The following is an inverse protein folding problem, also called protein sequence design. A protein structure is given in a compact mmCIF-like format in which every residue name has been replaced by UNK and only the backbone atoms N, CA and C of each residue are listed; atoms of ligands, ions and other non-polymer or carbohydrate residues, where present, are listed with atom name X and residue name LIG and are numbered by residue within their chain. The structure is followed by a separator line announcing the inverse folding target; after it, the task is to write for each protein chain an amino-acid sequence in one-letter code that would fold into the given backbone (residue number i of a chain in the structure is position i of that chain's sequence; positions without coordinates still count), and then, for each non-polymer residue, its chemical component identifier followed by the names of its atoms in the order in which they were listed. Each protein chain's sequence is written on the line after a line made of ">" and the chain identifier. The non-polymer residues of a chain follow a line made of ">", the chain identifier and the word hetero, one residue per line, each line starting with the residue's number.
data_IF_825970420375
#
_entry.id   IF_825970420375
#
_cell.length_a   1.000
_cell.length_b   1.000
_cell.length_c   1.000
_cell.angle_alpha   90.00
_cell.angle_beta   90.00
_cell.angle_gamma   90.00
#
_symmetry.space_group_name_H-M   'P 1'
#
loop_
_entity.id
_entity.type
_entity.pdbx_description
1 polymer ?
#
# COMPACT_ATOMS: atom_id res chain seq x y z
N UNK A 1 28.97 9.66 22.59
CA UNK A 1 28.07 8.89 21.90
C UNK A 1 27.20 8.53 21.81
N UNK A 2 25.91 9.12 21.78
CA UNK A 2 24.56 8.52 22.36
C UNK A 2 24.63 6.99 21.62
N UNK A 3 24.81 6.00 22.20
CA UNK A 3 24.06 4.90 21.64
C UNK A 3 22.95 4.78 21.41
N UNK A 4 21.86 5.24 20.25
CA UNK A 4 20.71 4.91 20.51
C UNK A 4 20.61 3.19 20.77
N UNK A 5 20.69 2.91 21.44
CA UNK A 5 19.82 1.79 22.09
C UNK A 5 18.97 1.76 21.13
N UNK A 6 18.74 1.37 19.72
CA UNK A 6 17.09 1.10 19.20
C UNK A 6 16.61 -0.29 19.91
N UNK A 7 15.91 -0.81 20.82
CA UNK A 7 14.93 -1.21 22.00
C UNK A 7 15.06 -2.21 20.53
N UNK A 8 14.79 -3.79 20.74
CA UNK A 8 14.16 -4.78 19.74
C UNK A 8 13.10 -4.88 19.92
N UNK A 9 11.90 -4.15 19.80
CA UNK A 9 10.52 -5.16 19.60
C UNK A 9 10.39 -6.37 20.33
N UNK A 10 9.79 -6.86 21.18
CA UNK A 10 9.07 -7.85 21.45
C UNK A 10 8.17 -8.72 20.12
N UNK A 11 8.30 -10.09 19.75
CA UNK A 11 7.16 -10.78 19.52
C UNK A 11 5.83 -10.42 19.54
N UNK A 12 5.53 -10.19 21.06
CA UNK A 12 3.87 -9.08 21.43
C UNK A 12 3.75 -8.64 21.29
N UNK A 13 4.65 -7.51 21.73
CA UNK A 13 4.40 -5.86 20.91
C UNK A 13 4.60 -5.55 19.88
N UNK A 14 4.77 -6.23 18.43
CA UNK A 14 5.25 -6.20 17.54
C UNK A 14 3.28 -7.12 17.07
N UNK A 15 2.89 -8.19 17.53
CA UNK A 15 1.46 -8.70 17.40
C UNK A 15 0.96 -7.23 17.95
N UNK A 16 0.72 -6.45 19.00
CA UNK A 16 -0.07 -6.25 19.71
C UNK A 16 -0.24 -4.71 18.79
N UNK A 17 0.65 -4.13 18.08
CA UNK A 17 0.88 -2.70 17.17
C UNK A 17 0.11 -3.48 15.57
N UNK A 18 0.59 -4.70 15.57
CA UNK A 18 -0.12 -4.95 14.53
C UNK A 18 -1.31 -5.60 14.33
N UNK A 19 -2.06 -6.00 15.23
CA UNK A 19 -3.34 -6.11 15.78
C UNK A 19 -3.53 -5.28 15.88
N UNK A 20 -3.11 -3.98 16.66
CA UNK A 20 -4.37 -2.87 16.40
C UNK A 20 -4.46 -2.03 15.14
N UNK A 21 -3.64 -1.98 14.43
CA UNK A 21 -3.40 -1.79 12.64
C UNK A 21 -4.59 -2.60 12.08
N UNK A 22 -4.65 -3.42 12.37
CA UNK A 22 -6.00 -4.73 11.98
C UNK A 22 -7.34 -4.48 12.51
N UNK A 23 -7.18 -4.16 14.18
CA UNK A 23 -8.35 -4.21 14.92
C UNK A 23 -9.15 -2.90 14.16
N UNK A 24 -8.28 -1.74 14.50
CA UNK A 24 -8.90 -0.09 13.93
C UNK A 24 -9.38 -0.15 12.68
N UNK A 25 -8.62 -1.28 11.68
CA UNK A 25 -9.11 -1.17 10.52
C UNK A 25 -9.77 -2.57 10.57
N UNK A 26 -10.75 -3.11 10.98
CA UNK A 26 -11.76 -4.21 11.24
C UNK A 26 -12.48 -4.72 9.41
N UNK A 27 -11.82 -4.93 8.53
CA UNK A 27 -12.23 -5.13 7.27
C UNK A 27 -13.16 -6.39 7.64
N UNK A 28 -13.47 -7.07 8.58
CA UNK A 28 -14.04 -8.48 8.88
C UNK A 28 -15.59 -7.40 8.80
N UNK A 29 -15.61 -6.32 9.89
CA UNK A 29 -16.38 -5.79 9.89
C UNK A 29 -17.00 -5.02 9.12
N UNK A 30 -16.47 -4.40 8.52
CA UNK A 30 -16.27 -3.68 7.30
C UNK A 30 -17.32 -4.28 6.49
N UNK A 31 -17.03 -5.40 5.90
CA UNK A 31 -17.35 -6.31 4.86
C UNK A 31 -18.59 -7.14 5.81
N UNK A 32 -19.01 -7.16 6.68
CA UNK A 32 -20.15 -7.53 7.07
C UNK A 32 -21.54 -6.88 7.43
N UNK A 33 -21.07 -5.26 7.13
CA UNK A 33 -21.72 -4.25 6.94
C UNK A 33 -21.99 -4.13 5.63
N UNK A 34 -21.55 -3.99 4.94
CA UNK A 34 -21.14 -3.68 3.50
C UNK A 34 -22.15 -5.28 2.79
N UNK A 35 -22.00 -6.01 3.29
CA UNK A 35 -22.45 -7.26 2.43
C UNK A 35 -23.06 -8.09 3.32
N UNK A 36 -24.07 -8.15 4.22
CA UNK A 36 -25.39 -8.61 4.65
C UNK A 36 -25.54 -9.84 4.28
N UNK A 37 -25.46 -10.50 4.66
CA UNK A 37 -26.05 -12.30 4.42
C UNK A 37 -25.06 -13.23 3.43
N UNK A 38 -23.72 -12.67 3.18
CA UNK A 38 -22.66 -12.99 2.85
C UNK A 38 -23.02 -12.87 1.16
N UNK A 39 -23.89 -11.91 0.65
CA UNK A 39 -24.31 -12.18 -0.75
C UNK A 39 -23.07 -11.43 -1.83
N UNK A 40 -22.91 -12.54 -2.86
CA UNK A 40 -21.54 -12.00 -3.40
C UNK A 40 -21.25 -10.84 -3.82
N UNK A 41 -19.92 -10.79 -3.54
CA UNK A 41 -19.32 -9.40 -3.95
C UNK A 41 -19.45 -8.83 -5.30
N UNK A 42 -20.08 -7.57 -5.59
CA UNK A 42 -19.97 -6.95 -7.20
C UNK A 42 -18.85 -6.09 -7.06
N UNK A 43 -18.62 -5.73 -8.25
CA UNK A 43 -17.46 -4.51 -8.30
C UNK A 43 -17.50 -3.06 -7.52
N UNK A 44 -19.20 -2.43 -7.61
CA UNK A 44 -19.97 -1.93 -7.35
C UNK A 44 -19.65 -1.84 -5.83
N UNK A 45 -19.81 -2.85 -4.72
CA UNK A 45 -19.52 -2.92 -3.59
C UNK A 45 -18.39 -2.42 -2.76
N UNK A 46 -16.77 -2.40 -3.86
CA UNK A 46 -15.73 -2.34 -3.44
C UNK A 46 -15.72 -1.39 -3.49
N UNK A 47 -16.57 0.40 -3.83
CA UNK A 47 -16.70 1.37 -3.88
C UNK A 47 -16.72 1.74 -2.61
N UNK A 48 -17.31 0.80 -1.94
CA UNK A 48 -18.66 1.44 -0.20
C UNK A 48 -17.44 0.36 0.31
N UNK A 49 -16.27 -0.54 0.04
CA UNK A 49 -15.71 -1.43 1.14
C UNK A 49 -14.26 -0.38 1.61
N UNK A 50 -14.22 0.50 2.15
CA UNK A 50 -12.97 1.80 2.23
C UNK A 50 -11.87 1.44 2.73
N UNK A 51 -12.15 0.33 3.71
CA UNK A 51 -10.84 0.21 4.55
C UNK A 51 -10.54 -1.14 3.98
N UNK A 52 -11.54 -2.02 3.41
CA UNK A 52 -10.52 -3.28 2.06
C UNK A 52 -9.96 -2.52 1.31
N UNK A 53 -10.12 -1.36 0.30
CA UNK A 53 -10.07 -0.80 -0.65
C UNK A 53 -8.26 -0.53 -0.02
N UNK A 54 -8.07 0.26 1.19
CA UNK A 54 -7.18 0.77 1.70
C UNK A 54 -5.88 0.36 2.42
N UNK A 55 -6.69 -1.60 2.73
CA UNK A 55 -5.52 -2.11 2.74
C UNK A 55 -5.00 -3.15 1.48
N UNK A 56 -5.83 -3.00 0.32
CA UNK A 56 -5.30 -3.38 -0.55
C UNK A 56 -4.21 -2.37 -1.10
N UNK A 57 -4.20 -1.21 -1.06
CA UNK A 57 -3.81 -0.43 -1.62
C UNK A 57 -2.27 0.13 -0.75
N UNK A 58 -2.57 -0.38 0.79
CA UNK A 58 -1.13 -0.25 1.02
C UNK A 58 -0.36 -1.42 1.16
N UNK A 59 -0.59 -2.75 0.56
CA UNK A 59 -0.15 -3.72 0.33
C UNK A 59 0.52 -3.62 -0.74
N UNK A 60 -0.25 -2.86 -2.14
CA UNK A 60 0.50 -3.03 -3.28
C UNK A 60 1.88 -1.73 -2.91
N UNK A 61 1.42 -0.83 -2.19
CA UNK A 61 2.48 0.12 -2.11
C UNK A 61 3.55 -0.56 -1.47
N UNK A 62 3.53 -1.31 -0.72
CA UNK A 62 4.68 -2.13 0.17
C UNK A 62 5.13 -3.74 -0.74
N UNK A 63 4.15 -4.15 -1.69
CA UNK A 63 4.64 -5.29 -2.71
C UNK A 63 4.27 -4.67 -3.77
N UNK A 64 4.38 -4.57 -4.80
CA UNK A 64 4.29 -3.55 -6.05
C UNK A 64 4.45 -5.20 -6.88
N UNK A 65 3.33 -5.34 -7.99
CA UNK A 65 3.24 -6.50 -8.45
C UNK A 65 4.00 -6.26 -9.61
N UNK A 66 4.77 -5.19 -9.88
CA UNK A 66 5.37 -4.96 -11.57
C UNK A 66 6.30 -3.64 -10.77
N UNK A 67 7.89 -3.58 -11.24
CA UNK A 67 8.55 -2.63 -11.05
C UNK A 67 7.81 -1.13 -11.52
N UNK A 68 7.96 -0.42 -10.52
CA UNK A 68 7.19 0.82 -10.57
C UNK A 68 7.78 1.58 -11.94
N UNK A 69 9.30 1.17 -12.78
CA UNK A 69 9.81 1.76 -13.56
C UNK A 69 9.69 0.80 -15.33
N UNK A 70 8.28 0.78 -15.77
CA UNK A 70 8.09 0.95 -17.18
C UNK A 70 8.94 1.90 -17.74
N UNK A 71 9.95 1.68 -17.96
CA UNK A 71 11.18 3.06 -19.22
C UNK A 71 9.51 2.76 -20.27
N UNK A 72 9.30 3.53 -20.72
CA UNK A 72 7.87 4.23 -21.71
C UNK A 72 9.70 4.36 -22.99
N UNK A 73 9.57 3.94 -23.77
CA UNK A 73 10.66 3.88 -24.76
C UNK A 73 10.86 5.20 -25.46
N UNK A 74 9.78 6.31 -25.63
CA UNK A 74 10.01 7.76 -25.67
C UNK A 74 10.56 8.73 -24.52
N UNK A 75 10.77 7.98 -23.14
CA UNK A 75 11.07 9.18 -22.54
C UNK A 75 12.74 9.35 -22.44
N UNK A 76 13.53 9.35 -23.77
CA UNK A 76 14.63 9.77 -24.29
C UNK A 76 14.89 10.89 -24.49
N UNK A 77 13.67 11.37 -24.85
CA UNK A 77 13.68 12.81 -25.13
C UNK A 77 12.52 13.97 -24.54
N UNK A 78 12.31 13.08 -23.49
CA UNK A 78 11.09 14.01 -22.90
C UNK A 78 11.46 14.91 -21.85
N UNK A 79 10.78 16.08 -21.87
CA UNK A 79 10.74 16.97 -20.24
C UNK A 79 10.34 16.62 -19.36
N UNK A 80 11.09 15.80 -18.41
CA UNK A 80 10.09 15.58 -16.75
C UNK A 80 10.32 16.87 -16.36
N UNK A 81 9.28 17.37 -15.67
CA UNK A 81 8.88 19.03 -14.33
C UNK A 81 9.77 19.72 -15.25
N UNK A 82 10.24 19.75 -16.30
CA UNK A 82 10.31 21.09 -16.82
C UNK A 82 12.15 21.21 -17.11
N UNK A 83 12.22 19.97 -16.61
CA UNK A 83 14.12 19.35 -16.73
C UNK A 83 14.06 18.43 -18.11
N UNK A 84 15.27 18.80 -19.21
CA UNK A 84 15.59 18.58 -20.38
C UNK A 84 16.46 17.39 -19.73
N UNK A 85 15.75 15.95 -19.92
CA UNK A 85 16.49 14.99 -19.80
C UNK A 85 18.19 15.06 -20.99
N UNK A 86 19.32 14.80 -20.19
CA UNK A 86 20.14 15.14 -21.14
C UNK A 86 20.60 13.72 -21.09
N UNK A 87 20.98 13.33 -21.93
CA UNK A 87 21.63 11.85 -22.29
C UNK A 87 23.29 11.93 -22.43
N UNK A 88 23.91 11.29 -20.87
CA UNK A 88 24.82 11.28 -20.45
C UNK A 88 25.31 9.59 -21.07
N UNK A 89 25.75 9.47 -22.68
CA UNK A 89 26.53 8.53 -23.19
C UNK A 89 27.86 8.75 -22.67
N UNK A 90 28.43 7.63 -21.68
CA UNK A 90 29.41 6.72 -21.67
C UNK A 90 29.23 5.66 -22.27
#
# INVERSE_FOLDING_TARGET
>A
MDDDEGESFTDEEIKEESLAFIFAGNVCEEVDQVLPNRITPTNEHLSELVVCAAVINETLRLYPPAPLTQTHPDAINGFINGLKRQNSAL
#
